data_IF_497026855750
#
_entry.id   IF_497026855750
#
_cell.length_a   1.000
_cell.length_b   1.000
_cell.length_c   1.000
_cell.angle_alpha   90.00
_cell.angle_beta   90.00
_cell.angle_gamma   90.00
#
_symmetry.space_group_name_H-M   'P 1'
#
loop_
_entity.id
_entity.type
_entity.pdbx_description
1 polymer ?
#
# COMPACT_ATOMS: atom_id res chain seq x y z
N UNK A 1 -21.84 -6.28 -15.66
CA UNK A 1 -22.85 -6.01 -14.60
C UNK A 1 -23.43 -5.04 -14.72
N UNK A 2 -24.65 -4.11 -14.20
CA UNK A 2 -24.60 -2.72 -14.37
C UNK A 2 -23.59 -1.68 -13.85
N UNK A 3 -23.90 -0.83 -14.47
CA UNK A 3 -22.70 0.37 -13.83
C UNK A 3 -23.23 0.77 -12.49
N UNK A 4 -21.82 0.79 -11.61
CA UNK A 4 -22.19 1.30 -10.31
C UNK A 4 -22.43 2.56 -10.13
N UNK A 5 -23.22 3.37 -9.84
CA UNK A 5 -23.32 4.82 -9.29
C UNK A 5 -22.49 5.43 -8.22
N UNK A 6 -21.96 5.96 -8.13
CA UNK A 6 -21.24 7.22 -6.54
C UNK A 6 -22.78 7.36 -5.64
N UNK A 7 -22.69 7.23 -4.27
CA UNK A 7 -23.76 7.55 -3.73
C UNK A 7 -23.64 9.13 -3.21
N UNK A 8 -24.79 9.31 -2.92
CA UNK A 8 -24.65 10.66 -1.49
C UNK A 8 -25.43 10.23 -0.65
N UNK A 9 -24.39 10.11 0.83
CA UNK A 9 -25.14 9.56 2.25
C UNK A 9 -25.84 10.37 2.83
N UNK A 10 -25.80 11.49 2.25
CA UNK A 10 -26.43 12.66 3.17
C UNK A 10 -25.90 13.48 4.34
N UNK A 11 -24.56 13.01 4.45
CA UNK A 11 -23.10 13.56 5.58
C UNK A 11 -23.43 15.24 4.54
N UNK A 12 -23.75 16.43 6.09
CA UNK A 12 -23.14 17.42 5.58
C UNK A 12 -21.86 18.04 5.76
N UNK A 13 -20.99 18.10 4.62
CA UNK A 13 -19.76 18.91 5.40
C UNK A 13 -19.83 20.00 5.33
N UNK A 14 -19.23 20.71 6.70
CA UNK A 14 -19.22 21.87 6.68
C UNK A 14 -17.60 22.53 6.74
N UNK A 15 -17.16 22.76 5.52
CA UNK A 15 -15.61 23.44 5.40
C UNK A 15 -15.33 24.55 5.90
N UNK A 16 -15.87 25.57 5.92
CA UNK A 16 -15.02 26.38 7.43
C UNK A 16 -14.99 25.84 8.75
N UNK A 17 -15.32 25.10 9.15
CA UNK A 17 -15.73 24.54 10.54
C UNK A 17 -14.73 22.88 10.41
N UNK A 18 -14.28 22.67 9.50
CA UNK A 18 -14.06 20.88 8.81
C UNK A 18 -14.99 20.29 9.66
N UNK A 19 -16.07 20.35 9.72
CA UNK A 19 -17.15 19.27 10.76
C UNK A 19 -18.30 18.25 9.52
N UNK A 20 -18.63 17.20 10.02
CA UNK A 20 -19.14 16.04 9.18
C UNK A 20 -20.30 16.36 9.84
N UNK A 21 -21.76 16.40 9.14
CA UNK A 21 -22.77 16.41 9.96
C UNK A 21 -23.95 15.44 9.67
N UNK A 22 -24.18 14.19 10.36
CA UNK A 22 -25.36 13.20 10.00
C UNK A 22 -26.67 13.47 10.26
N UNK A 23 -27.38 14.70 9.73
CA UNK A 23 -28.68 15.15 10.30
C UNK A 23 -27.99 16.34 11.86
N UNK A 24 -28.65 15.46 12.99
CA UNK A 24 -27.94 16.45 14.07
C UNK A 24 -26.96 15.77 15.47
N UNK A 25 -26.52 14.89 14.59
CA UNK A 25 -25.09 14.12 14.94
C UNK A 25 -23.62 14.37 14.18
N UNK A 26 -22.75 15.19 14.93
CA UNK A 26 -21.08 15.49 14.46
C UNK A 26 -20.79 13.99 14.01
N UNK A 27 -20.00 13.39 12.90
CA UNK A 27 -18.78 12.52 12.72
C UNK A 27 -17.76 12.79 12.77
N UNK A 28 -16.62 12.28 12.86
CA UNK A 28 -15.05 12.79 12.94
C UNK A 28 -14.25 12.10 11.65
N UNK A 29 -13.39 13.24 11.17
CA UNK A 29 -12.51 12.68 10.34
C UNK A 29 -11.51 11.76 10.58
N UNK A 30 -11.21 10.94 9.55
CA UNK A 30 -10.28 9.88 9.25
C UNK A 30 -8.63 10.42 9.77
N UNK A 31 -8.44 11.54 9.43
CA UNK A 31 -7.37 12.19 9.55
C UNK A 31 -6.54 12.41 10.64
N UNK A 32 -7.60 13.09 11.72
CA UNK A 32 -7.02 13.01 13.09
C UNK A 32 -6.78 11.68 13.69
N UNK A 33 -7.80 10.58 13.27
CA UNK A 33 -7.58 8.96 13.91
C UNK A 33 -6.21 8.92 13.38
N UNK A 34 -6.14 8.68 12.19
CA UNK A 34 -4.63 8.63 11.41
C UNK A 34 -3.45 9.39 12.37
N UNK A 35 -3.91 10.90 12.63
CA UNK A 35 -2.56 10.86 13.46
C UNK A 35 -2.46 11.01 14.54
N UNK A 36 -3.50 10.29 15.31
CA UNK A 36 -3.27 10.08 16.81
C UNK A 36 -2.54 8.71 17.47
N UNK A 37 -3.39 7.88 15.86
CA UNK A 37 -2.87 6.03 15.92
C UNK A 37 -2.07 6.25 15.19
N UNK A 38 -1.19 6.28 14.27
CA UNK A 38 -0.15 5.93 13.26
C UNK A 38 0.96 7.36 13.56
N UNK A 39 0.44 8.38 13.33
CA UNK A 39 1.25 9.68 12.38
C UNK A 39 2.23 10.18 13.62
N UNK A 40 1.79 10.41 14.85
CA UNK A 40 1.55 10.78 15.79
C UNK A 40 2.25 12.21 15.71
N UNK A 41 3.51 12.77 16.15
CA UNK A 41 3.43 14.19 15.92
C UNK A 41 4.65 14.71 14.65
N UNK A 42 3.70 14.74 13.81
CA UNK A 42 4.63 15.35 12.88
C UNK A 42 5.18 16.57 12.91
N UNK A 43 4.50 17.13 13.13
CA UNK A 43 4.48 18.84 13.33
C UNK A 43 5.70 19.08 14.55
N UNK A 44 5.93 18.33 15.28
CA UNK A 44 6.74 18.65 16.45
C UNK A 44 8.07 19.38 16.46
N UNK A 45 8.14 20.40 16.92
CA UNK A 45 9.35 21.26 16.87
C UNK A 45 9.23 21.83 15.78
N UNK A 46 8.45 21.97 14.51
CA UNK A 46 7.92 22.94 13.65
C UNK A 46 7.21 24.04 14.07
N UNK A 47 8.05 25.42 14.00
CA UNK A 47 7.13 26.69 14.08
C UNK A 47 5.74 27.00 13.81
N UNK A 48 4.54 27.24 14.37
CA UNK A 48 3.40 27.04 13.70
C UNK A 48 2.75 28.03 12.84
N UNK A 49 3.91 29.39 12.79
CA UNK A 49 3.54 29.87 11.25
C UNK A 49 3.64 29.57 9.80
N UNK A 50 4.65 28.28 9.92
CA UNK A 50 5.17 27.79 9.04
C UNK A 50 4.13 26.53 8.29
N UNK A 51 4.04 26.23 9.62
CA UNK A 51 2.62 24.90 9.89
C UNK A 51 1.07 25.87 8.90
N UNK A 52 0.65 26.73 9.32
CA UNK A 52 -0.09 27.60 9.13
C UNK A 52 -0.04 28.02 7.44
N UNK A 53 0.68 28.23 7.06
CA UNK A 53 1.43 28.83 5.57
C UNK A 53 1.13 27.84 4.76
N UNK A 54 1.87 26.54 5.20
CA UNK A 54 1.82 25.38 4.22
C UNK A 54 0.31 24.70 4.10
N UNK A 55 -0.27 24.77 5.24
CA UNK A 55 -1.76 24.64 4.94
C UNK A 55 -2.59 25.36 4.72
N UNK A 56 -2.32 26.79 4.39
CA UNK A 56 -3.41 27.85 3.54
C UNK A 56 -2.64 27.50 2.28
N UNK A 57 -1.57 27.33 1.68
CA UNK A 57 -0.86 26.98 0.35
C UNK A 57 -1.75 25.50 -0.26
N UNK A 58 -1.91 24.47 0.26
CA UNK A 58 -2.22 23.52 0.50
C UNK A 58 -3.77 23.97 -0.12
N UNK A 59 -4.87 24.13 1.12
CA UNK A 59 -5.96 24.54 0.35
C UNK A 59 -6.34 25.61 -0.86
N UNK A 60 -4.68 26.00 -0.63
CA UNK A 60 -5.32 26.85 -2.37
C UNK A 60 -5.71 26.10 -3.47
N UNK A 61 -4.34 25.02 -3.11
CA UNK A 61 -4.18 24.53 -4.44
C UNK A 61 -5.51 23.51 -4.58
N UNK A 62 -5.57 23.04 -3.84
CA UNK A 62 -6.37 22.07 -3.37
C UNK A 62 -8.19 22.63 -3.95
N UNK A 63 -8.29 24.07 -3.71
CA UNK A 63 -10.06 24.97 -4.25
C UNK A 63 -9.48 25.09 -5.65
N UNK A 64 -8.29 25.74 -6.17
CA UNK A 64 -8.21 25.39 -7.14
C UNK A 64 -8.58 24.45 -8.51
N UNK A 65 -7.71 22.89 -7.89
CA UNK A 65 -8.19 21.98 -8.69
C UNK A 65 -9.57 21.47 -8.49
N UNK A 66 -10.64 21.90 -7.19
CA UNK A 66 -11.48 21.48 -6.97
C UNK A 66 -12.69 22.43 -8.11
N UNK A 67 -12.09 23.72 -8.51
CA UNK A 67 -12.99 25.03 -9.49
C UNK A 67 -12.87 24.47 -10.48
N UNK A 68 -10.97 23.91 -11.16
CA UNK A 68 -10.97 23.15 -12.09
C UNK A 68 -11.95 21.97 -12.57
N UNK A 69 -12.01 21.05 -11.84
CA UNK A 69 -12.94 19.89 -12.19
C UNK A 69 -14.50 19.91 -11.80
N UNK A 70 -14.71 21.09 -11.24
CA UNK A 70 -16.64 20.74 -11.11
C UNK A 70 -17.05 22.01 -11.52
N UNK A 71 -15.95 23.21 -11.94
CA UNK A 71 -16.72 24.38 -12.73
C UNK A 71 -15.71 24.80 -14.19
N UNK A 72 -15.31 23.81 -14.72
CA UNK A 72 -14.47 23.96 -15.62
C UNK A 72 -13.24 25.73 -15.61
N UNK A 73 -13.23 26.23 -14.33
CA UNK A 73 -12.26 27.49 -14.21
C UNK A 73 -10.53 27.14 -13.68
N UNK A 74 -9.94 27.51 -15.08
CA UNK A 74 -8.18 27.48 -14.74
C UNK A 74 -7.90 28.64 -14.86
N UNK A 75 -7.49 28.99 -13.12
CA UNK A 75 -7.13 30.20 -12.59
C UNK A 75 -5.98 30.19 -13.52
N UNK A 76 -5.23 29.24 -14.28
CA UNK A 76 -3.28 29.55 -14.59
C UNK A 76 -2.32 29.32 -13.98
N UNK A 77 -2.54 28.89 -12.42
CA UNK A 77 -1.31 27.95 -11.54
C UNK A 77 -0.71 27.18 -12.35
N UNK A 78 0.51 27.12 -11.86
CA UNK A 78 1.55 25.89 -12.51
C UNK A 78 1.02 24.58 -11.96
N UNK A 79 0.52 24.73 -10.77
CA UNK A 79 -0.20 23.27 -9.68
C UNK A 79 -1.43 22.94 -10.78
N UNK A 80 -2.21 23.78 -10.88
CA UNK A 80 -3.28 23.52 -11.88
C UNK A 80 -2.88 22.78 -13.09
N UNK A 81 -2.11 23.59 -13.81
CA UNK A 81 -1.41 22.80 -14.90
C UNK A 81 -1.21 21.61 -15.44
N UNK A 82 -0.37 21.39 -13.92
CA UNK A 82 0.69 20.45 -13.49
C UNK A 82 -0.81 19.09 -12.73
N UNK A 83 -1.48 19.77 -12.38
CA UNK A 83 -2.81 18.86 -12.24
C UNK A 83 -3.56 17.69 -13.44
N UNK A 84 -3.38 18.68 -14.36
CA UNK A 84 -3.77 18.22 -15.62
C UNK A 84 -3.42 17.79 -16.69
N UNK A 85 -1.98 17.94 -16.76
CA UNK A 85 -0.86 16.98 -16.84
C UNK A 85 -0.98 15.50 -16.81
N UNK A 86 -0.63 15.41 -15.23
CA UNK A 86 -0.78 14.48 -14.79
C UNK A 86 -1.79 13.12 -14.69
N UNK A 87 -3.15 14.47 -14.94
CA UNK A 87 -5.00 13.56 -14.91
C UNK A 87 -5.07 13.00 -16.37
N UNK A 88 -4.28 13.60 -17.42
CA UNK A 88 -4.74 14.00 -18.69
C UNK A 88 -5.49 12.58 -19.28
N UNK A 89 -5.10 11.72 -18.66
CA UNK A 89 -5.82 10.05 -19.10
C UNK A 89 -6.74 9.20 -18.01
N UNK A 90 -6.98 10.36 -17.19
CA UNK A 90 -7.88 9.59 -16.27
C UNK A 90 -9.62 10.10 -16.50
N UNK A 91 -9.89 9.45 -15.71
CA UNK A 91 -11.81 9.99 -16.14
C UNK A 91 -12.10 9.78 -14.26
N UNK A 92 -11.87 11.34 -14.40
CA UNK A 92 -12.43 11.90 -12.82
C UNK A 92 -13.56 11.76 -12.75
N UNK A 93 -14.25 11.21 -12.07
CA UNK A 93 -15.78 11.06 -11.54
C UNK A 93 -16.21 12.06 -10.59
N UNK A 94 -15.61 12.40 -9.63
CA UNK A 94 -15.87 13.41 -8.33
C UNK A 94 -14.44 13.63 -7.92
N UNK A 95 -14.45 14.70 -7.57
CA UNK A 95 -13.77 15.85 -6.36
C UNK A 95 -14.37 15.38 -5.20
N UNK A 96 -13.57 15.76 -3.72
CA UNK A 96 -14.60 16.18 -2.68
C UNK A 96 -15.71 15.21 -2.27
N UNK A 97 -15.80 13.86 -2.94
CA UNK A 97 -16.40 12.78 -2.72
C UNK A 97 -16.22 12.42 -0.69
N UNK A 98 -17.35 12.71 -0.26
CA UNK A 98 -17.50 12.33 0.54
C UNK A 98 -18.03 10.45 1.06
N UNK A 99 -16.99 9.95 1.86
CA UNK A 99 -17.22 8.42 2.63
C UNK A 99 -17.51 8.42 3.92
N UNK A 100 -18.23 7.53 4.43
CA UNK A 100 -18.35 7.61 5.74
C UNK A 100 -19.27 5.96 6.38
N UNK A 101 -19.07 5.67 7.50
CA UNK A 101 -19.33 4.82 8.17
C UNK A 101 -20.70 4.38 8.58
N UNK A 102 -21.33 5.81 7.98
CA UNK A 102 -22.41 6.76 8.79
C UNK A 102 -22.89 6.37 10.58
N UNK A 103 -22.02 5.97 10.96
CA UNK A 103 -22.25 6.01 12.75
C UNK A 103 -20.91 6.76 12.95
N UNK A 104 -19.71 7.18 12.90
CA UNK A 104 -18.56 7.39 13.82
C UNK A 104 -18.06 8.39 13.12
N UNK A 105 -17.53 8.09 11.61
CA UNK A 105 -16.43 8.51 10.95
C UNK A 105 -16.89 9.00 9.46
N UNK A 106 -16.57 10.35 8.86
CA UNK A 106 -17.11 10.71 7.97
C UNK A 106 -15.89 11.32 7.15
N UNK A 107 -14.97 10.85 6.14
CA UNK A 107 -14.49 11.92 5.30
C UNK A 107 -14.26 12.37 3.58
N UNK A 108 -13.76 13.21 3.14
CA UNK A 108 -13.66 13.70 1.50
C UNK A 108 -12.64 13.20 1.35
N UNK A 109 -12.73 12.40 -0.01
CA UNK A 109 -11.56 12.13 -0.89
C UNK A 109 -11.86 13.04 -1.52
N UNK A 110 -10.21 13.55 -2.09
CA UNK A 110 -9.57 14.58 -2.66
C UNK A 110 -10.58 14.66 -3.88
N UNK A 111 -10.08 12.72 -4.67
CA UNK A 111 -10.33 12.72 -6.03
C UNK A 111 -10.96 11.21 -6.41
N UNK A 112 -11.68 10.94 -6.48
CA UNK A 112 -11.92 9.25 -7.70
C UNK A 112 -11.89 9.62 -9.33
N UNK A 113 -11.99 8.65 -9.30
CA UNK A 113 -11.84 8.66 -11.10
C UNK A 113 -12.22 6.59 -11.21
N UNK A 114 -13.04 7.12 -11.98
CA UNK A 114 -13.64 5.75 -12.50
C UNK A 114 -12.71 4.99 -13.25
N UNK A 115 -12.59 3.37 -13.43
CA UNK A 115 -11.72 2.83 -14.19
C UNK A 115 -13.04 1.77 -14.88
N UNK A 116 -13.84 1.46 -14.48
CA UNK A 116 -14.63 0.33 -15.20
C UNK A 116 -16.24 0.56 -14.31
N UNK A 117 -17.24 0.35 -15.04
CA UNK A 117 -18.12 -0.03 -14.52
C UNK A 117 -18.31 -0.24 -12.45
N UNK A 118 -17.26 -1.02 -12.13
CA UNK A 118 -17.07 -0.94 -11.36
C UNK A 118 -15.85 -1.37 -10.06
N UNK A 119 -14.89 -0.52 -10.90
CA UNK A 119 -13.71 -0.06 -10.40
C UNK A 119 -13.28 1.11 -10.53
N UNK A 120 -12.71 1.97 -9.36
CA UNK A 120 -12.45 2.88 -9.17
C UNK A 120 -11.10 3.13 -8.38
N UNK A 121 -10.13 4.50 -8.35
CA UNK A 121 -9.16 4.77 -7.93
C UNK A 121 -8.99 5.57 -7.51
N UNK A 122 -8.10 5.68 -6.06
CA UNK A 122 -8.65 6.92 -5.26
C UNK A 122 -6.94 7.83 -4.92
N UNK A 123 -7.63 9.00 -5.21
CA UNK A 123 -6.34 9.91 -5.47
C UNK A 123 -5.97 10.69 -3.98
N UNK A 124 -5.11 11.15 -3.35
CA UNK A 124 -5.15 12.30 -2.51
C UNK A 124 -3.93 13.56 -2.88
N UNK A 125 -4.08 14.62 -2.63
CA UNK A 125 -3.50 15.64 -3.45
C UNK A 125 -2.67 16.47 -1.99
N UNK A 126 -1.68 15.98 -2.49
CA UNK A 126 -0.31 16.42 -1.49
C UNK A 126 0.96 17.47 -1.95
N UNK A 127 0.71 18.61 -1.18
CA UNK A 127 1.61 19.82 -1.47
C UNK A 127 2.69 20.17 -0.85
N UNK A 128 3.52 18.63 -0.37
CA UNK A 128 4.79 18.99 0.63
C UNK A 128 5.78 19.40 -0.29
N UNK A 129 6.35 20.17 0.68
CA UNK A 129 7.85 20.82 -0.34
C UNK A 129 9.23 20.23 -0.60
N UNK A 130 9.16 18.77 -0.23
CA UNK A 130 9.94 17.49 -0.46
C UNK A 130 10.39 17.42 -1.70
N UNK A 131 11.41 17.14 -2.15
CA UNK A 131 11.46 16.59 -3.62
C UNK A 131 10.46 15.03 -3.50
N UNK A 132 11.08 14.35 -2.35
CA UNK A 132 9.96 12.88 -1.96
C UNK A 132 9.37 13.16 -0.93
N UNK A 133 7.97 12.28 -1.27
CA UNK A 133 7.74 12.01 0.15
C UNK A 133 8.15 11.29 1.36
N UNK A 134 8.41 11.31 2.60
CA UNK A 134 8.94 11.24 3.55
C UNK A 134 8.76 9.74 3.67
N UNK A 135 9.24 8.94 4.91
CA UNK A 135 8.66 7.33 5.38
C UNK A 135 7.48 7.90 6.32
N UNK A 136 7.39 9.10 6.80
CA UNK A 136 6.35 9.36 7.85
C UNK A 136 4.83 9.70 7.13
N UNK A 137 5.38 10.45 5.55
CA UNK A 137 4.20 10.68 5.14
C UNK A 137 3.80 9.96 4.10
N UNK A 138 4.65 8.80 3.51
CA UNK A 138 4.35 7.99 2.80
C UNK A 138 3.37 7.28 3.92
N UNK A 139 3.86 7.18 4.88
CA UNK A 139 2.56 6.32 6.04
C UNK A 139 1.34 6.74 6.34
N UNK A 140 1.23 8.02 6.31
CA UNK A 140 -0.16 8.53 6.54
C UNK A 140 -0.60 8.58 5.52
N UNK A 141 -0.10 8.66 4.13
CA UNK A 141 -1.02 8.77 3.19
C UNK A 141 -1.52 7.33 2.96
N UNK A 142 -0.51 6.22 3.00
CA UNK A 142 -1.14 4.97 2.80
C UNK A 142 -2.20 4.45 3.76
N UNK A 143 -2.43 5.03 5.42
CA UNK A 143 -3.74 4.86 5.97
C UNK A 143 -4.62 5.57 5.68
N UNK A 144 -4.48 6.87 5.09
CA UNK A 144 -5.36 7.71 4.84
C UNK A 144 -6.16 7.41 3.45
N UNK A 145 -5.94 6.94 2.10
CA UNK A 145 -6.43 6.24 1.15
C UNK A 145 -6.38 4.66 1.07
N UNK A 146 -6.23 3.81 2.33
CA UNK A 146 -6.64 2.71 2.23
C UNK A 146 -7.64 2.73 3.29
N UNK A 147 -8.08 3.63 4.36
CA UNK A 147 -9.28 4.15 4.99
C UNK A 147 -10.53 4.59 3.94
N UNK A 148 -9.98 5.53 3.22
CA UNK A 148 -10.99 5.89 2.10
C UNK A 148 -11.62 4.84 1.34
N UNK A 149 -10.72 4.27 1.16
CA UNK A 149 -10.94 3.03 0.19
C UNK A 149 -11.67 1.96 0.85
N UNK A 150 -11.72 1.35 1.72
CA UNK A 150 -12.53 0.63 2.85
C UNK A 150 -13.94 1.49 3.32
N UNK A 151 -14.30 2.79 3.23
CA UNK A 151 -15.04 3.29 3.45
C UNK A 151 -16.60 3.81 2.02
N UNK A 152 -15.48 3.74 1.53
CA UNK A 152 -15.93 3.40 -0.07
C UNK A 152 -16.61 2.61 -0.45
N UNK A 153 -15.98 1.24 -0.28
CA UNK A 153 -16.43 0.03 -0.74
C UNK A 153 -17.59 0.03 -0.43
N UNK A 154 -17.73 0.44 1.22
CA UNK A 154 -18.44 0.46 2.23
C UNK A 154 -19.46 0.76 2.26
N UNK A 155 -19.78 1.68 1.58
CA UNK A 155 -20.63 2.76 1.02
C UNK A 155 -21.23 2.86 0.11
N UNK A 156 -20.54 2.00 -0.74
CA UNK A 156 -20.76 2.13 -2.56
C UNK A 156 -20.55 0.61 -2.76
N UNK A 157 -22.16 -0.23 -2.41
CA UNK A 157 -22.09 -1.49 -2.52
C UNK A 157 -21.58 -2.40 -4.07
N UNK A 158 -20.64 -3.08 -3.68
CA UNK A 158 -20.38 -3.47 -5.20
C UNK A 158 -19.15 -3.18 -6.09
N UNK A 159 -18.67 -2.06 -5.57
CA UNK A 159 -17.60 -1.04 -6.13
C UNK A 159 -16.26 -1.47 -5.68
N UNK A 160 -15.40 -1.44 -6.24
CA UNK A 160 -13.28 -2.16 -5.82
C UNK A 160 -12.88 -1.15 -6.52
N UNK A 161 -12.50 -0.51 -5.67
CA UNK A 161 -10.82 0.87 -5.48
C UNK A 161 -9.51 -0.37 -6.09
N UNK A 162 -9.15 -0.46 -6.90
CA UNK A 162 -8.01 -0.43 -8.16
C UNK A 162 -6.96 -0.37 -7.22
N UNK A 163 -6.65 0.89 -7.57
CA UNK A 163 -5.36 1.60 -6.95
C UNK A 163 -5.56 2.94 -6.44
N UNK A 164 -5.03 3.10 -5.32
CA UNK A 164 -4.32 4.05 -4.48
C UNK A 164 -3.07 5.00 -4.91
N UNK A 165 -3.63 6.15 -4.91
CA UNK A 165 -2.15 7.20 -5.76
C UNK A 165 -2.05 8.37 -4.90
N UNK A 166 -1.07 8.74 -4.37
CA UNK A 166 -1.07 10.40 -4.29
C UNK A 166 -0.69 11.30 -5.61
N UNK A 167 -1.31 12.55 -5.48
CA UNK A 167 -0.73 13.88 -6.37
C UNK A 167 -0.10 14.39 -5.80
N UNK A 168 1.15 14.43 -5.94
CA UNK A 168 1.84 15.11 -5.17
C UNK A 168 2.64 16.51 -5.94
N UNK A 169 1.99 17.85 -5.81
CA UNK A 169 1.87 18.68 -6.58
C UNK A 169 2.19 20.05 -5.90
N UNK A 170 3.85 20.89 -5.73
CA UNK A 170 4.11 22.09 -5.31
C UNK A 170 4.74 22.75 -6.19
N UNK A 171 4.58 24.40 -6.37
CA UNK A 171 5.18 24.69 -7.44
C UNK A 171 5.33 26.28 -5.84
N UNK A 172 6.57 26.15 -5.22
CA UNK A 172 7.08 26.94 -4.14
C UNK A 172 8.29 27.65 -4.86
N UNK A 173 9.11 28.35 -3.52
CA UNK A 173 10.44 29.22 -3.49
C UNK A 173 11.10 28.98 -2.47
N UNK A 174 12.24 28.38 -2.04
CA UNK A 174 12.93 28.57 -0.88
C UNK A 174 13.30 29.58 -0.39
N UNK A 175 13.69 29.63 0.92
CA UNK A 175 14.25 30.97 0.90
C UNK A 175 15.61 31.17 0.37
N UNK A 176 16.45 30.32 -0.19
CA UNK A 176 17.24 30.33 -1.07
C UNK A 176 17.23 31.26 -2.17
N UNK A 177 15.89 31.44 -2.66
CA UNK A 177 15.25 31.86 -3.95
C UNK A 177 15.58 30.29 -5.12
N UNK A 178 15.63 29.32 -4.36
CA UNK A 178 15.69 28.04 -5.28
C UNK A 178 14.01 27.82 -5.17
N UNK A 179 13.70 27.55 -6.74
CA UNK A 179 12.34 27.35 -7.30
C UNK A 179 12.33 25.81 -6.74
N UNK A 180 11.00 25.22 -6.62
CA UNK A 180 10.33 23.73 -6.27
C UNK A 180 9.36 23.78 -6.91
N UNK A 181 9.60 23.09 -7.92
CA UNK A 181 8.45 22.39 -8.90
C UNK A 181 8.33 21.00 -9.13
N UNK A 182 7.27 20.21 -8.40
CA UNK A 182 7.04 18.84 -7.91
C UNK A 182 5.88 19.11 -8.62
N UNK A 183 5.86 17.73 -9.54
CA UNK A 183 4.46 17.19 -10.43
C UNK A 183 4.80 15.42 -10.47
N UNK A 184 3.73 14.77 -9.89
CA UNK A 184 4.68 13.45 -9.38
C UNK A 184 3.18 12.43 -9.05
N UNK A 185 2.79 11.45 -9.89
CA UNK A 185 2.01 10.49 -9.10
C UNK A 185 2.94 9.66 -8.67
N UNK A 186 2.38 8.63 -7.05
CA UNK A 186 3.13 8.24 -6.46
C UNK A 186 1.95 6.70 -6.14
N UNK A 187 2.27 5.94 -6.18
CA UNK A 187 1.19 4.48 -6.21
C UNK A 187 1.57 4.30 -4.60
N UNK A 188 0.58 4.10 -4.12
CA UNK A 188 0.55 3.87 -2.66
C UNK A 188 -0.32 2.02 -2.64
N UNK A 189 0.67 1.43 -1.30
CA UNK A 189 0.38 0.20 -1.61
C UNK A 189 -1.19 -0.09 -0.74
N UNK A 190 -2.10 -0.85 -1.00
CA UNK A 190 -3.42 -0.64 -0.17
C UNK A 190 -3.44 -1.40 0.95
N UNK A 191 -3.76 -0.60 1.94
CA UNK A 191 -3.53 -1.87 3.72
C UNK A 191 -5.30 -2.31 3.53
N UNK A 192 -5.03 -3.80 3.51
CA UNK A 192 -5.86 -4.60 3.67
C UNK A 192 -7.53 -3.75 4.99
N UNK A 193 -8.54 -3.90 3.98
CA UNK A 193 -9.52 -3.15 4.92
C UNK A 193 -10.05 -3.78 6.47
N UNK A 194 -9.78 -5.09 7.01
CA UNK A 194 -9.61 -5.26 8.59
C UNK A 194 -9.19 -4.77 9.20
N UNK A 195 -7.46 -4.08 9.12
CA UNK A 195 -6.54 -3.23 9.43
C UNK A 195 -7.02 -1.93 9.45
N UNK A 196 -7.49 -1.38 8.46
CA UNK A 196 -8.42 0.04 8.16
C UNK A 196 -9.57 0.28 9.65
N UNK A 197 -10.54 -1.39 9.46
CA UNK A 197 -11.68 -0.43 10.40
C UNK A 197 -11.14 -0.83 12.08
N UNK A 198 -9.59 -1.63 11.57
CA UNK A 198 -9.36 -2.28 13.52
C UNK A 198 -8.54 -0.91 13.85
N UNK A 199 -7.87 0.10 13.20
CA UNK A 199 -7.72 1.27 13.44
C UNK A 199 -8.54 2.60 13.63
N UNK A 200 -9.98 2.25 12.90
CA UNK A 200 -10.69 3.57 13.56
C UNK A 200 -11.99 2.83 14.50
N UNK A 201 -12.05 1.72 14.54
CA UNK A 201 -12.62 0.98 16.21
C UNK A 201 -11.71 1.29 17.13
N UNK A 202 -10.46 1.33 17.03
CA UNK A 202 -9.46 1.88 18.54
C UNK A 202 -9.77 2.79 18.57
N UNK A 203 -9.48 4.05 17.55
CA UNK A 203 -9.54 5.17 17.86
C UNK A 203 -11.05 5.65 18.66
N UNK A 204 -12.28 5.03 17.75
CA UNK A 204 -13.34 5.68 18.36
C UNK A 204 -13.19 4.73 19.74
N UNK A 205 -12.74 3.74 20.35
CA UNK A 205 -12.93 3.29 21.73
C UNK A 205 -11.79 3.90 22.51
N UNK A 206 -11.21 4.92 21.65
CA UNK A 206 -10.05 5.58 23.18
C UNK A 206 -8.99 4.26 23.39
N UNK A 207 -8.68 3.57 22.81
CA UNK A 207 -7.84 2.29 22.62
C UNK A 207 -7.01 2.64 21.83
N UNK A 208 -5.40 2.44 22.11
CA UNK A 208 -3.84 2.35 21.25
C UNK A 208 -4.58 0.90 20.27
N UNK A 209 -4.52 1.39 18.70
CA UNK A 209 -4.17 0.51 17.85
C UNK A 209 -3.38 -0.04 17.68
N UNK A 210 -3.64 -1.68 17.89
CA UNK A 210 -2.45 -2.51 17.82
C UNK A 210 -1.71 -2.85 16.02
N UNK A 211 -0.66 -1.53 15.70
CA UNK A 211 -0.27 -1.56 14.27
C UNK A 211 0.30 -3.35 13.84
N UNK A 212 0.11 -3.76 12.92
CA UNK A 212 0.89 -4.86 12.48
C UNK A 212 1.87 -5.15 11.70
N UNK A 213 2.17 -3.56 11.41
CA UNK A 213 3.37 -3.64 10.65
C UNK A 213 4.24 -2.99 11.42
N UNK A 214 4.08 -2.33 12.72
CA UNK A 214 4.76 -1.60 13.87
C UNK A 214 6.09 -3.08 14.75
N UNK A 215 7.05 -3.46 13.87
CA UNK A 215 7.93 -4.14 14.52
C UNK A 215 8.80 -3.43 15.63
N UNK A 216 8.79 -4.50 16.94
CA UNK A 216 9.47 -3.87 18.03
C UNK A 216 10.99 -3.69 17.11
N UNK A 217 11.59 -2.38 18.22
CA UNK A 217 13.30 -2.22 17.77
C UNK A 217 13.82 -2.95 17.66
N UNK A 218 14.33 -4.10 18.05
CA UNK A 218 14.80 -5.03 18.36
C UNK A 218 15.12 -5.88 17.08
N UNK A 219 14.34 -6.46 16.50
CA UNK A 219 13.24 -7.02 15.28
C UNK A 219 13.54 -5.78 14.03
N UNK A 220 13.30 -4.67 14.05
CA UNK A 220 13.63 -4.01 12.67
C UNK A 220 15.13 -3.00 12.62
N UNK A 221 15.68 -3.19 14.01
CA UNK A 221 17.47 -3.39 13.62
C UNK A 221 17.87 -4.41 12.71
N UNK A 222 17.23 -5.69 12.81
CA UNK A 222 17.65 -6.42 12.00
C UNK A 222 17.50 -6.74 10.54
N UNK A 223 15.96 -6.16 10.49
CA UNK A 223 15.31 -6.43 9.44
C UNK A 223 16.56 -6.03 8.12
N UNK A 224 17.02 -4.66 7.58
CA UNK A 224 17.91 -4.64 6.84
C UNK A 224 19.00 -5.59 6.43
N UNK A 225 19.79 -6.25 7.49
CA UNK A 225 20.51 -7.57 7.22
C UNK A 225 19.87 -8.48 6.77
N UNK A 226 18.91 -8.94 7.43
CA UNK A 226 17.96 -10.26 6.76
C UNK A 226 17.42 -10.44 5.21
N UNK A 227 17.13 -9.07 4.90
CA UNK A 227 16.97 -8.70 3.62
C UNK A 227 18.27 -8.78 2.93
N UNK A 228 19.44 -8.01 2.74
CA UNK A 228 20.37 -8.25 2.28
C UNK A 228 20.90 -10.02 2.22
N UNK A 229 20.97 -10.41 2.94
CA UNK A 229 21.58 -12.31 3.49
C UNK A 229 20.53 -12.87 2.38
N UNK A 230 19.34 -12.51 2.82
CA UNK A 230 17.67 -13.58 1.68
C UNK A 230 18.56 -13.08 0.50
N UNK A 231 18.61 -12.04 -0.16
CA UNK A 231 19.19 -11.59 -1.62
C UNK A 231 20.24 -12.56 -2.04
N UNK A 232 21.81 -12.00 -1.41
CA UNK A 232 22.71 -12.71 -1.75
C UNK A 232 22.77 -14.52 -1.43
N UNK A 233 21.89 -14.87 -0.45
CA UNK A 233 21.22 -16.52 -0.83
C UNK A 233 20.83 -16.71 -2.32
N UNK A 234 19.75 -15.94 -2.65
CA UNK A 234 19.47 -16.26 -3.69
C UNK A 234 20.13 -15.76 -4.91
N UNK A 235 21.17 -14.83 -5.13
CA UNK A 235 22.17 -14.94 -6.18
C UNK A 235 22.91 -15.72 -5.94
N UNK A 236 23.58 -15.84 -5.20
CA UNK A 236 24.56 -17.19 -4.71
C UNK A 236 23.90 -18.23 -5.31
N UNK A 237 22.30 -18.88 -5.03
CA UNK A 237 21.75 -20.41 -5.57
C UNK A 237 21.43 -20.02 -6.95
N UNK A 238 21.47 -18.81 -7.55
CA UNK A 238 21.26 -18.68 -8.71
C UNK A 238 22.69 -18.78 -9.55
N UNK A 239 23.56 -18.20 -9.12
CA UNK A 239 24.93 -18.57 -9.67
C UNK A 239 25.41 -19.98 -9.55
N UNK A 240 25.02 -20.45 -8.85
CA UNK A 240 26.13 -21.93 -8.24
C UNK A 240 24.88 -22.69 -9.27
N UNK A 241 23.88 -22.24 -9.58
CA UNK A 241 23.16 -23.55 -10.25
C UNK A 241 23.45 -23.13 -11.79
N UNK A 242 23.72 -22.39 -12.50
CA UNK A 242 24.15 -21.98 -13.75
C UNK A 242 25.61 -22.68 -13.82
N UNK A 243 26.88 -22.12 -12.86
CA UNK A 243 27.60 -22.90 -13.11
C UNK A 243 27.86 -24.52 -12.96
N UNK A 244 26.66 -25.43 -11.99
CA UNK A 244 26.75 -26.58 -12.13
C UNK A 244 26.49 -27.20 -13.09
N UNK A 245 24.94 -26.33 -14.20
CA UNK A 245 25.00 -26.56 -15.52
C UNK A 245 26.23 -26.38 -16.46
N UNK A 246 26.65 -25.92 -16.27
CA UNK A 246 28.18 -25.74 -17.37
C UNK A 246 29.00 -26.48 -17.16
N UNK A 247 29.09 -27.04 -15.87
CA UNK A 247 29.97 -28.16 -15.72
C UNK A 247 29.49 -29.53 -16.08
N UNK A 248 28.51 -29.52 -15.61
CA UNK A 248 27.75 -30.79 -16.47
C UNK A 248 27.36 -30.80 -17.86
N UNK A 249 27.41 -30.09 -18.23
CA UNK A 249 27.71 -30.07 -20.13
C UNK A 249 29.23 -30.31 -20.49
N UNK A 250 29.77 -30.04 -19.90
CA UNK A 250 31.24 -29.91 -19.92
C UNK A 250 31.81 -31.38 -19.89
N UNK A 251 30.92 -32.30 -18.21
CA UNK A 251 31.13 -33.49 -18.04
C UNK A 251 30.63 -34.49 -19.03
N UNK A 252 29.15 -34.09 -19.85
CA UNK A 252 28.61 -34.57 -20.54
C UNK A 252 29.39 -34.99 -21.92
N UNK A 253 30.03 -33.67 -22.58
CA UNK A 253 30.41 -33.59 -23.56
C UNK A 253 31.54 -34.49 -23.44
N UNK A 254 32.55 -34.06 -22.76
CA UNK A 254 34.09 -35.10 -22.25
C UNK A 254 33.50 -36.52 -21.74
N UNK A 255 32.83 -37.28 -21.99
CA UNK A 255 32.35 -38.24 -21.62
C UNK A 255 32.48 -38.99 -20.15
N UNK A 256 32.99 -37.94 -19.10
CA UNK A 256 33.75 -38.10 -17.88
C UNK A 256 32.72 -38.02 -16.77
N UNK A 257 32.68 -39.10 -15.89
CA UNK A 257 31.83 -39.52 -14.81
C UNK A 257 32.03 -38.79 -13.55
N UNK A 258 33.46 -38.45 -13.36
CA UNK A 258 33.84 -37.70 -11.73
C UNK A 258 35.04 -36.63 -12.20
N UNK A 259 35.07 -35.69 -11.42
CA UNK A 259 36.33 -34.92 -11.71
C UNK A 259 36.81 -34.62 -10.22
N UNK A 260 38.14 -34.54 -9.62
CA UNK A 260 38.24 -34.25 -8.52
C UNK A 260 39.29 -32.97 -8.11
N UNK A 261 39.14 -32.19 -7.17
CA UNK A 261 40.10 -30.88 -7.44
C UNK A 261 40.64 -30.72 -5.83
N UNK A 262 41.29 -29.47 -5.86
CA UNK A 262 40.96 -29.17 -4.31
C UNK A 262 40.15 -28.72 -3.32
N UNK A 263 39.72 -29.86 -2.61
CA UNK A 263 38.58 -29.46 -1.55
C UNK A 263 37.41 -29.54 -1.97
N UNK A 264 36.69 -30.24 -3.47
CA UNK A 264 36.16 -30.59 -4.50
C UNK A 264 35.71 -31.56 -5.63
N UNK A 265 34.59 -32.25 -5.04
CA UNK A 265 34.80 -33.38 -6.43
C UNK A 265 33.11 -33.33 -6.99
N UNK A 266 33.59 -32.95 -8.54
CA UNK A 266 32.36 -33.32 -9.30
C UNK A 266 31.78 -34.92 -9.31
N UNK A 267 30.56 -35.19 -9.55
CA UNK A 267 30.16 -36.55 -10.18
C UNK A 267 28.70 -36.74 -10.60
N UNK A 268 28.60 -36.77 -11.88
CA UNK A 268 27.57 -37.19 -12.75
C UNK A 268 26.58 -37.98 -12.12
N UNK A 269 25.59 -38.10 -12.21
CA UNK A 269 24.74 -39.11 -11.88
C UNK A 269 23.47 -39.39 -13.17
N UNK A 270 23.69 -40.38 -13.77
CA UNK A 270 23.15 -41.37 -14.92
C UNK A 270 20.86 -41.01 -14.54
N UNK A 271 20.52 -39.76 -15.58
CA UNK A 271 19.14 -40.16 -15.46
C UNK A 271 18.19 -41.19 -14.36
N UNK A 272 17.61 -41.16 -13.48
CA UNK A 272 17.03 -41.70 -12.98
C UNK A 272 15.50 -41.36 -12.35
N UNK A 273 14.60 -42.30 -13.31
CA UNK A 273 12.95 -42.69 -12.66
C UNK A 273 12.83 -42.03 -10.74
N UNK A 274 12.02 -41.09 -10.83
CA UNK A 274 11.82 -41.17 -8.98
C UNK A 274 10.01 -41.48 -9.36
N UNK A 275 9.82 -42.46 -8.25
CA UNK A 275 8.51 -42.64 -7.89
C UNK A 275 8.08 -42.17 -6.50
N UNK A 276 6.72 -41.45 -5.86
CA UNK A 276 6.13 -40.99 -4.76
C UNK A 276 5.00 -41.38 -4.30
N UNK A 277 4.72 -41.84 -3.49
CA UNK A 277 3.05 -41.72 -2.92
C UNK A 277 2.06 -40.72 -2.80
N UNK A 278 1.87 -40.39 -3.48
CA UNK A 278 0.59 -38.83 -3.21
C UNK A 278 -0.42 -39.65 -2.26
N UNK A 279 -0.03 -39.29 -1.05
CA UNK A 279 -0.89 -39.56 0.33
C UNK A 279 -2.37 -38.78 0.31
N UNK A 280 -2.41 -37.69 -0.77
CA UNK A 280 -3.37 -36.72 -0.59
C UNK A 280 -4.66 -37.27 -1.62
N UNK A 281 -4.09 -37.46 -2.75
CA UNK A 281 -4.82 -38.18 -3.94
C UNK A 281 -5.41 -39.70 -3.60
N UNK A 282 -4.77 -40.12 -2.80
CA UNK A 282 -5.31 -41.69 -1.77
C UNK A 282 -6.18 -41.63 -0.93
N UNK A 283 -6.21 -40.36 0.09
CA UNK A 283 -7.36 -39.89 0.52
C UNK A 283 -8.44 -39.53 0.16
N UNK A 284 -8.42 -39.22 -0.59
CA UNK A 284 -9.89 -38.44 -1.73
C UNK A 284 -10.19 -39.41 -2.82
N UNK A 285 -9.34 -40.58 -2.69
CA UNK A 285 -9.92 -41.79 -3.54
C UNK A 285 -10.35 -42.95 -2.44
N UNK A 286 -10.18 -43.20 -1.44
CA UNK A 286 -10.27 -43.90 -0.54
C UNK A 286 -10.43 -43.54 0.70
N UNK A 287 -11.56 -43.20 0.58
CA UNK A 287 -11.86 -42.53 2.28
C UNK A 287 -11.81 -43.45 3.80
N UNK A 288 -12.03 -44.54 3.34
CA UNK A 288 -12.96 -45.66 4.15
C UNK A 288 -12.03 -46.50 4.37
N UNK A 289 -10.50 -46.46 4.21
CA UNK A 289 -9.36 -47.44 3.79
C UNK A 289 -8.58 -47.00 5.15
N UNK A 290 -8.44 -47.65 6.20
CA UNK A 290 -7.63 -47.85 7.31
C UNK A 290 -6.30 -47.82 6.73
N UNK A 291 -5.15 -46.37 7.09
CA UNK A 291 -4.01 -46.27 6.90
C UNK A 291 -3.16 -45.55 7.52
N UNK A 292 -3.84 -45.16 9.05
CA UNK A 292 -3.42 -44.42 10.07
C UNK A 292 -1.79 -45.33 10.76
N UNK A 293 -2.26 -46.25 11.32
CA UNK A 293 -1.41 -47.53 11.73
C UNK A 293 0.20 -47.30 10.68
N UNK A 294 0.23 -47.02 9.47
CA UNK A 294 1.17 -46.72 9.03
C UNK A 294 1.83 -45.07 8.83
N UNK A 295 0.95 -44.34 9.14
CA UNK A 295 1.58 -42.94 9.86
C UNK A 295 2.60 -42.96 10.88
N UNK A 296 3.66 -42.63 10.88
CA UNK A 296 4.69 -42.23 11.42
C UNK A 296 4.18 -40.88 11.82
N UNK A 297 3.81 -40.28 13.55
CA UNK A 297 3.88 -38.66 13.37
C UNK A 297 4.84 -38.81 14.43
N UNK A 298 5.85 -37.36 14.13
CA UNK A 298 7.10 -36.89 14.93
C UNK A 298 7.00 -35.66 15.45
N UNK A 299 6.98 -35.25 16.43
CA UNK A 299 6.86 -33.94 16.90
C UNK A 299 8.02 -33.29 16.44
N UNK A 300 7.24 -31.62 15.19
CA UNK A 300 8.46 -30.84 14.76
C UNK A 300 8.71 -29.94 15.63
N UNK A 301 10.30 -29.00 16.11
CA UNK A 301 10.56 -27.58 16.27
C UNK A 301 9.76 -26.34 15.86
N UNK A 302 8.86 -25.48 16.30
CA UNK A 302 8.72 -24.43 15.61
C UNK A 302 9.51 -23.93 15.10
N UNK A 303 9.11 -22.96 13.73
CA UNK A 303 10.35 -22.62 12.87
C UNK A 303 9.85 -21.02 12.41
N UNK A 304 10.85 -20.37 12.57
CA UNK A 304 10.55 -18.57 11.73
C UNK A 304 10.51 -18.91 10.03
N UNK A 305 9.40 -18.68 9.92
CA UNK A 305 9.16 -18.59 8.16
C UNK A 305 9.10 -16.73 8.00
N UNK A 306 10.53 -16.31 7.11
CA UNK A 306 10.62 -14.99 6.82
C UNK A 306 10.02 -15.24 5.06
N UNK A 307 9.54 -14.03 4.78
CA UNK A 307 9.05 -14.02 3.42
C UNK A 307 9.29 -12.46 3.19
N UNK A 308 10.31 -12.23 2.06
CA UNK A 308 10.68 -10.58 1.65
C UNK A 308 9.38 -10.47 1.09
N UNK A 309 9.01 -8.95 0.57
CA UNK A 309 7.66 -8.32 -0.35
C UNK A 309 8.47 -8.60 -2.03
#
# INVERSE_FOLDING_TARGET
MARIELVNNGVLFKEDEHEYWLGDKQLFGITGAIQRQVAGHEYDGCPEYLIKRAGEYGTSVHKSIERLINDFEHDGTVEVESFRNLTADMNIEASEYNVSDMEYYASNIDIVCRVSDSEFDILDLKTYSNAKLTKAQMTKARYQLSCYAYLFELQVKGARVRDLKVLHIANKTKKDGTPINIAEIVPIERIPADICKALLDADRNGEQFNNPYELPKEVEKKCKRIIKLIQTKKEAEEELTHIKKEILETMLFLSVDSWKGDGITFSRTAETTRSSFDLAAFKKKYPDLPYDDFIKKSNVAGSLKILTA
#
